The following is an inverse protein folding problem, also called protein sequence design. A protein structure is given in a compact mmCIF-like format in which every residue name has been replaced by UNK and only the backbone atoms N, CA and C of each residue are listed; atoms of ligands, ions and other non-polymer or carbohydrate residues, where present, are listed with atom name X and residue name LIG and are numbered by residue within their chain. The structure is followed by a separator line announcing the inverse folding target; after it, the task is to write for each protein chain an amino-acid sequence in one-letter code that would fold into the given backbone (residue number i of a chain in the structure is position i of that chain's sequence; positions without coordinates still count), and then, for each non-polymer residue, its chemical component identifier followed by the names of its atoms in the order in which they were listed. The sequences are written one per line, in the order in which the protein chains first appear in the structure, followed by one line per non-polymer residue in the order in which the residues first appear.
data_IF_255788512421
#
_entry.id   IF_255788512421
#
_cell.length_a   1.000
_cell.length_b   1.000
_cell.length_c   1.000
_cell.angle_alpha   90.00
_cell.angle_beta   90.00
_cell.angle_gamma   90.00
#
_symmetry.space_group_name_H-M   'P 1'
#
loop_
_entity.id
_entity.type
_entity.pdbx_description
1 polymer ?
#
# COMPACT_ATOMS: atom_id res chain seq x y z
N UNK A 1 15.44 -2.90 22.21
CA UNK A 1 16.15 -2.16 21.49
C UNK A 1 15.19 -2.28 20.34
N UNK A 2 13.66 -2.96 20.99
CA UNK A 2 12.80 -3.35 19.99
C UNK A 2 11.46 -1.93 20.36
N UNK A 3 11.43 -0.69 20.89
CA UNK A 3 11.30 0.40 20.42
C UNK A 3 11.15 1.02 19.56
N UNK A 4 12.52 1.42 19.09
CA UNK A 4 13.14 2.12 17.74
C UNK A 4 12.28 1.13 16.54
N UNK A 5 11.99 -0.09 16.35
CA UNK A 5 11.52 -1.00 15.11
C UNK A 5 9.67 -0.61 15.20
N UNK A 6 9.71 -0.68 16.67
CA UNK A 6 7.67 -0.53 16.78
C UNK A 6 7.73 1.30 16.36
N UNK A 7 8.20 1.84 16.77
CA UNK A 7 7.78 3.40 16.21
C UNK A 7 8.12 3.41 14.56
N UNK A 8 9.08 3.28 14.23
CA UNK A 8 8.74 2.88 12.35
C UNK A 8 7.94 2.05 11.89
N UNK A 9 7.74 1.23 12.07
CA UNK A 9 6.26 0.75 11.84
C UNK A 9 5.28 1.13 12.16
N UNK A 10 5.15 1.80 12.87
CA UNK A 10 3.44 2.56 13.35
C UNK A 10 3.66 3.72 12.57
N UNK A 11 4.85 4.50 12.31
CA UNK A 11 4.91 6.19 11.10
C UNK A 11 4.79 5.28 9.66
N UNK A 12 5.40 4.44 9.29
CA UNK A 12 4.74 3.65 7.87
C UNK A 12 3.85 2.94 7.78
N UNK A 13 2.66 2.52 8.83
CA UNK A 13 1.08 2.09 9.04
C UNK A 13 0.75 3.51 8.56
N UNK A 14 0.82 4.85 9.35
CA UNK A 14 0.21 5.88 9.48
C UNK A 14 0.42 6.55 7.89
N UNK A 15 1.70 6.62 7.49
CA UNK A 15 2.28 7.03 6.17
C UNK A 15 1.12 6.44 4.98
N UNK A 16 1.36 4.69 5.16
CA UNK A 16 0.22 4.11 3.79
C UNK A 16 -1.23 4.46 4.14
N UNK A 17 -1.79 4.86 5.18
CA UNK A 17 -3.17 5.31 5.36
C UNK A 17 -3.69 6.42 4.96
N UNK A 18 -2.27 7.99 5.36
CA UNK A 18 -2.87 9.09 4.94
C UNK A 18 -2.68 9.18 3.43
N UNK A 19 -1.28 8.29 2.81
CA UNK A 19 -1.25 8.77 1.57
C UNK A 19 -1.92 7.99 0.50
N UNK A 20 -3.36 7.02 0.95
CA UNK A 20 -3.56 6.57 0.14
C UNK A 20 -4.72 7.16 -0.35
N UNK A 21 -5.41 8.36 0.67
CA UNK A 21 -6.43 9.17 0.18
C UNK A 21 -5.61 10.20 -1.05
N UNK A 22 -4.63 11.10 -0.69
CA UNK A 22 -3.80 11.58 -1.96
C UNK A 22 -3.23 10.82 -2.86
N UNK A 23 -2.94 9.44 -3.08
CA UNK A 23 -2.73 8.73 -4.21
C UNK A 23 -4.06 8.38 -4.71
N UNK A 24 -5.27 8.47 -4.50
CA UNK A 24 -6.27 8.13 -4.90
C UNK A 24 -7.05 9.16 -5.47
N UNK A 25 -6.41 10.86 -5.49
CA UNK A 25 -6.81 11.65 -6.07
C UNK A 25 -6.06 11.81 -7.56
N UNK A 26 -4.55 11.39 -7.05
CA UNK A 26 -3.82 11.53 -8.15
C UNK A 26 -3.56 10.87 -9.45
N UNK A 27 -4.05 9.80 -9.09
CA UNK A 27 -4.85 8.73 -10.03
C UNK A 27 -6.07 8.67 -10.68
N UNK A 28 -7.03 9.77 -10.18
CA UNK A 28 -8.63 10.03 -10.26
C UNK A 28 -7.65 11.31 -11.46
N UNK A 29 -6.58 11.70 -11.65
CA UNK A 29 -6.14 12.88 -12.32
C UNK A 29 -4.98 12.65 -13.43
N UNK A 30 -5.07 10.80 -13.51
CA UNK A 30 -4.49 10.51 -14.38
C UNK A 30 -2.52 10.94 -14.25
N UNK A 31 -1.89 11.32 -12.99
CA UNK A 31 -0.71 12.16 -12.91
C UNK A 31 0.33 10.76 -12.26
N UNK A 32 1.50 10.82 -12.46
CA UNK A 32 2.35 9.88 -12.04
C UNK A 32 2.12 8.71 -11.45
N UNK A 33 1.33 7.86 -12.67
CA UNK A 33 0.75 6.52 -12.16
C UNK A 33 1.63 5.46 -12.01
N UNK A 34 2.87 5.46 -12.58
CA UNK A 34 4.16 4.57 -12.80
C UNK A 34 4.72 4.94 -11.20
N UNK A 35 4.88 6.02 -10.58
CA UNK A 35 5.77 5.70 -9.41
C UNK A 35 4.81 5.70 -8.51
N UNK A 36 3.18 5.85 -8.65
CA UNK A 36 2.31 5.46 -7.64
C UNK A 36 2.43 3.58 -7.36
N UNK A 37 2.35 2.87 -9.07
CA UNK A 37 2.14 2.07 -8.84
C UNK A 37 3.71 1.10 -8.44
N UNK A 38 4.55 1.79 -8.08
CA UNK A 38 5.90 1.41 -7.89
C UNK A 38 5.48 1.68 -5.97
N UNK A 39 4.91 2.50 -5.68
CA UNK A 39 5.01 2.89 -4.05
C UNK A 39 3.88 1.46 -3.62
N UNK A 40 2.67 1.78 -4.54
CA UNK A 40 1.84 0.37 -4.17
C UNK A 40 2.63 -0.84 -3.80
N UNK A 41 3.40 -1.42 -4.99
CA UNK A 41 3.88 -2.46 -5.04
C UNK A 41 4.97 -2.89 -3.51
N UNK A 42 5.63 -1.85 -3.47
CA UNK A 42 6.49 -1.66 -2.30
C UNK A 42 5.86 -1.70 -0.78
N UNK A 43 4.34 -1.04 -0.77
CA UNK A 43 3.76 -1.29 0.64
C UNK A 43 2.96 -2.79 0.40
N UNK A 44 2.52 -2.91 -0.20
CA UNK A 44 1.83 -4.83 -0.11
C UNK A 44 3.29 -5.59 -0.23
N UNK A 45 4.43 -5.46 -0.32
CA UNK A 45 5.80 -6.24 0.19
C UNK A 45 6.05 -5.78 1.75
N UNK A 46 5.94 -4.64 1.91
CA UNK A 46 5.92 -4.52 3.21
C UNK A 46 5.29 -4.81 4.36
N UNK A 47 3.63 -4.89 3.62
CA UNK A 47 2.72 -5.37 4.68
C UNK A 47 2.43 -7.50 4.61
N UNK A 48 3.02 -7.72 3.40
CA UNK A 48 2.88 -8.91 3.45
C UNK A 48 4.42 -9.62 4.31
N UNK A 49 5.54 -9.10 4.41
CA UNK A 49 6.52 -9.36 5.24
C UNK A 49 5.80 -8.98 7.28
N UNK A 50 4.88 -8.24 6.75
CA UNK A 50 4.42 -7.61 8.54
C UNK A 50 3.46 -8.52 8.98
N UNK A 51 2.63 -9.56 8.06
CA UNK A 51 1.59 -10.45 8.23
C UNK A 51 2.16 -11.62 8.66
N UNK A 52 3.54 -12.10 7.80
CA UNK A 52 4.29 -13.31 7.72
C UNK A 52 5.37 -13.52 8.88
N UNK A 53 5.17 -11.78 9.66
CA UNK A 53 6.31 -11.91 10.47
C UNK A 53 5.75 -12.17 11.83
N UNK A 54 4.20 -12.17 12.11
CA UNK A 54 3.46 -11.98 13.19
C UNK A 54 2.62 -13.30 13.24
N UNK A 55 2.09 -14.08 14.50
CA UNK A 55 1.55 -14.75 14.37
C UNK A 55 -0.15 -14.76 13.60
N UNK A 56 -0.87 -15.05 13.05
CA UNK A 56 -2.21 -15.21 12.07
C UNK A 56 -3.41 -14.79 13.18
N UNK A 57 -3.25 -14.82 14.41
CA UNK A 57 -4.18 -14.71 14.90
C UNK A 57 -3.54 -13.06 16.21
N UNK A 58 -2.32 -12.60 15.89
CA UNK A 58 -2.83 -11.38 16.11
C UNK A 58 -3.53 -10.41 15.91
N UNK A 59 -3.88 -9.24 17.01
CA UNK A 59 -5.29 -8.80 16.03
C UNK A 59 -4.69 -7.72 14.68
N UNK A 60 -3.39 -7.41 15.34
CA UNK A 60 -3.05 -6.46 13.93
C UNK A 60 -2.67 -6.50 12.21
N UNK A 61 -2.50 -8.41 12.18
CA UNK A 61 -2.58 -8.92 11.47
C UNK A 61 -3.59 -8.80 10.77
N UNK A 62 -4.89 -8.64 10.96
CA UNK A 62 -6.49 -8.60 10.47
C UNK A 62 -6.26 -7.65 9.67
N UNK A 63 -5.31 -6.70 10.46
CA UNK A 63 -5.50 -4.55 9.87
C UNK A 63 -4.86 -4.47 8.63
N UNK A 64 -3.83 -5.31 9.05
CA UNK A 64 -2.88 -5.38 7.81
C UNK A 64 -3.68 -6.32 6.47
N UNK A 65 -4.53 -7.12 6.41
CA UNK A 65 -4.91 -7.58 5.80
C UNK A 65 -5.83 -6.74 5.20
N UNK A 66 -6.48 -5.92 5.42
CA UNK A 66 -7.68 -5.31 5.55
C UNK A 66 -6.81 -3.95 4.16
N UNK A 67 -5.73 -3.40 4.48
CA UNK A 67 -4.96 -2.62 4.25
C UNK A 67 -4.16 -2.90 2.84
N UNK A 68 -3.52 -4.38 2.99
CA UNK A 68 -3.60 -5.22 1.94
C UNK A 68 -4.02 -5.50 0.69
N UNK A 69 -5.26 -5.60 1.38
CA UNK A 69 -6.71 -5.90 -0.26
C UNK A 69 -6.53 -4.25 -0.90
N UNK A 70 -7.06 -3.70 0.29
CA UNK A 70 -7.30 -2.18 -0.65
C UNK A 70 -6.46 -1.44 -1.49
N UNK A 71 -5.22 -1.95 -1.28
CA UNK A 71 -4.16 -1.79 -2.24
C UNK A 71 -3.77 -2.58 -3.24
N UNK A 72 -3.94 -4.17 -3.78
CA UNK A 72 -4.34 -4.68 -4.47
C UNK A 72 -5.32 -4.27 -5.45
N UNK A 73 -6.66 -3.67 -4.58
CA UNK A 73 -7.60 -3.38 -5.70
C UNK A 73 -6.65 -1.59 -6.55
N UNK A 74 -6.37 -0.81 -5.76
CA UNK A 74 -5.30 0.36 -6.25
C UNK A 74 -4.63 0.17 -7.06
N UNK A 75 -3.73 -1.05 -6.88
CA UNK A 75 -2.84 -1.74 -8.03
C UNK A 75 -3.35 -2.15 -8.88
N UNK A 76 -4.68 -2.67 -9.25
CA UNK A 76 -5.05 -3.26 -10.53
C UNK A 76 -6.04 -1.94 -10.93
N UNK A 77 -6.64 -1.17 -10.59
CA UNK A 77 -7.07 0.18 -11.07
C UNK A 77 -5.73 0.79 -11.88
N UNK A 78 -4.82 1.10 -10.93
CA UNK A 78 -3.17 1.80 -11.38
C UNK A 78 -3.55 0.96 -13.01
N UNK A 79 -3.21 -0.55 -12.56
CA UNK A 79 -2.36 -0.95 -14.49
C UNK A 79 -3.23 -1.22 -15.07
N UNK A 80 -4.74 -0.76 -15.11
CA UNK A 80 -5.30 -0.63 -15.84
C UNK A 80 -5.34 0.66 -16.49
N UNK A 81 -5.40 2.09 -15.84
CA UNK A 81 -5.45 3.80 -16.55
C UNK A 81 -3.64 2.95 -17.01
N UNK A 82 -2.59 2.28 -16.53
CA UNK A 82 -1.46 2.85 -17.76
C UNK A 82 -1.58 2.05 -18.87
N UNK A 83 -2.33 0.94 -18.79
CA UNK A 83 -2.73 0.01 -20.26
C UNK A 83 -3.04 0.98 -21.17
N UNK A 84 -4.68 1.71 -20.42
CA UNK A 84 -5.30 2.68 -21.35
C UNK A 84 -4.27 3.76 -22.43
N UNK A 85 -3.63 4.43 -21.07
CA UNK A 85 -2.27 5.25 -22.13
C UNK A 85 -1.53 4.77 -22.83
N UNK A 86 -1.34 3.69 -22.46
CA UNK A 86 -0.44 2.86 -23.53
C UNK A 86 -0.99 2.62 -25.63
N UNK A 87 -2.56 2.54 -25.27
CA UNK A 87 -3.20 2.19 -26.32
C UNK A 87 -3.59 3.75 -26.90
N UNK A 88 -3.26 4.78 -26.41
CA UNK A 88 -3.52 6.44 -27.11
C UNK A 88 -1.98 7.07 -27.53
#
# INVERSE_FOLDING_TARGET
MDDKKSLIRKEKLDYIIAAYAEIWAEVMLDKNLDLHLLQVEDDLRYLDHLINSKDADHPQTFIYYTIANDLIRLKKFLDKQLKRHDEL
#
